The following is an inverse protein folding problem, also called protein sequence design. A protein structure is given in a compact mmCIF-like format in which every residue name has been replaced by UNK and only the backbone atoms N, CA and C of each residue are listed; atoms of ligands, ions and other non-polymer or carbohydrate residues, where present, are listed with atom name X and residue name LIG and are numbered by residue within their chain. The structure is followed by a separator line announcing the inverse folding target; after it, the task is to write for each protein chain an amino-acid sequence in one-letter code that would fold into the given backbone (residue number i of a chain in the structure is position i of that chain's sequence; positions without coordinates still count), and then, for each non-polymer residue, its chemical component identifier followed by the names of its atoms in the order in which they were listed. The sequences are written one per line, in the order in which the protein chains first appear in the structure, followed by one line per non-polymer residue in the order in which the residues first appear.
data_IF_415894250458
#
_entry.id   IF_415894250458
#
_cell.length_a   1.000
_cell.length_b   1.000
_cell.length_c   1.000
_cell.angle_alpha   90.00
_cell.angle_beta   90.00
_cell.angle_gamma   90.00
#
_symmetry.space_group_name_H-M   'P 1'
#
loop_
_entity.id
_entity.type
_entity.pdbx_description
1 polymer ?
#
# COMPACT_ATOMS: atom_id res chain seq x y z
N UNK A 1 -5.23 20.81 2.38
CA UNK A 1 -5.25 19.20 2.47
C UNK A 1 -4.87 18.70 3.87
N UNK A 2 -6.33 17.73 4.41
CA UNK A 2 -5.37 16.75 5.35
C UNK A 2 -3.99 16.19 4.99
N UNK A 3 -3.36 16.31 5.72
CA UNK A 3 -1.94 15.84 5.44
C UNK A 3 -2.13 14.09 4.99
N UNK A 4 -1.53 13.47 4.11
CA UNK A 4 -1.92 12.16 3.53
C UNK A 4 -3.05 11.64 2.96
N UNK A 5 -3.64 13.45 2.42
CA UNK A 5 -4.86 13.44 1.57
C UNK A 5 -5.25 14.42 0.35
N UNK A 6 -6.20 14.50 -0.08
CA UNK A 6 -6.32 15.39 -1.18
C UNK A 6 -7.95 16.18 -1.19
N UNK A 7 -8.09 17.06 -1.62
CA UNK A 7 -9.42 17.98 -1.85
C UNK A 7 -9.65 18.35 -3.24
N UNK A 8 -10.68 18.22 -3.52
CA UNK A 8 -11.11 18.79 -4.70
C UNK A 8 -12.46 19.78 -4.40
N UNK A 9 -12.60 21.18 -4.68
CA UNK A 9 -13.46 22.01 -4.50
C UNK A 9 -14.39 22.04 -5.96
N UNK A 10 -15.44 22.64 -5.68
CA UNK A 10 -16.14 23.65 -6.71
C UNK A 10 -15.75 24.93 -6.61
N UNK A 11 -15.24 25.35 -7.66
CA UNK A 11 -15.54 26.73 -7.97
C UNK A 11 -14.34 26.96 -7.05
N UNK A 12 -14.15 28.10 -6.71
CA UNK A 12 -12.90 29.14 -5.87
C UNK A 12 -12.83 28.29 -4.34
N UNK A 13 -13.27 27.29 -4.17
CA UNK A 13 -13.20 26.26 -2.77
C UNK A 13 -13.52 27.15 -1.55
N UNK A 14 -13.95 28.32 -1.51
CA UNK A 14 -13.80 29.01 -0.16
C UNK A 14 -15.33 29.85 -0.13
N UNK A 15 -15.79 29.72 -1.10
CA UNK A 15 -17.01 30.59 -1.24
C UNK A 15 -18.61 29.92 -0.58
N UNK A 16 -19.36 30.98 -0.15
CA UNK A 16 -20.76 30.07 0.22
C UNK A 16 -21.49 29.10 -0.57
N UNK A 17 -21.68 27.97 -0.08
CA UNK A 17 -21.90 27.17 -1.28
C UNK A 17 -21.04 25.90 -2.12
N UNK A 18 -20.08 26.42 -1.94
CA UNK A 18 -18.90 25.78 -2.52
C UNK A 18 -19.01 24.21 -1.53
N UNK A 19 -18.70 22.86 -2.78
CA UNK A 19 -18.65 21.97 -1.87
C UNK A 19 -16.63 21.33 -2.26
N UNK A 20 -16.52 20.72 -1.23
CA UNK A 20 -15.32 20.52 -1.03
C UNK A 20 -15.33 18.60 -0.99
N UNK A 21 -14.66 17.60 -1.54
CA UNK A 21 -14.82 16.02 -1.18
C UNK A 21 -13.02 16.02 -0.97
N UNK A 22 -13.17 15.27 -0.03
CA UNK A 22 -12.04 14.69 0.54
C UNK A 22 -11.83 13.64 0.55
N UNK A 23 -10.15 13.02 0.13
CA UNK A 23 -9.98 11.86 0.06
C UNK A 23 -8.77 11.31 0.53
N UNK A 24 -8.24 10.22 0.81
CA UNK A 24 -6.83 9.95 1.15
C UNK A 24 -5.90 9.59 0.19
N UNK A 25 -5.01 9.32 0.02
CA UNK A 25 -3.84 8.50 -0.98
C UNK A 25 -3.83 7.50 -0.24
N UNK A 26 -3.53 6.01 -1.34
CA UNK A 26 -3.96 4.74 -0.90
C UNK A 26 -3.15 4.72 0.56
N UNK A 27 -3.32 3.47 1.05
CA UNK A 27 -2.88 3.45 2.82
C UNK A 27 -3.39 4.15 3.52
N UNK A 28 -4.42 5.41 3.74
CA UNK A 28 -4.85 5.96 5.05
C UNK A 28 -6.38 5.77 4.76
N UNK A 29 -7.31 5.84 5.65
CA UNK A 29 -8.32 5.83 5.65
C UNK A 29 -8.54 7.77 6.18
N UNK A 30 -9.84 7.97 5.38
CA UNK A 30 -10.88 8.96 5.85
C UNK A 30 -11.19 9.04 7.13
N UNK A 31 -10.83 9.45 8.03
CA UNK A 31 -12.17 9.57 9.42
C UNK A 31 -12.49 10.92 9.40
N UNK A 32 -13.96 11.79 9.43
CA UNK A 32 -14.73 12.79 9.80
C UNK A 32 -15.91 12.55 7.97
N UNK A 33 -15.68 13.78 7.74
CA UNK A 33 -16.74 14.04 6.86
C UNK A 33 -16.17 13.93 5.17
N UNK A 34 -16.57 12.91 4.43
CA UNK A 34 -16.02 13.01 2.72
C UNK A 34 -16.29 14.08 2.06
N UNK A 35 -17.20 14.93 2.75
CA UNK A 35 -17.75 16.09 1.68
C UNK A 35 -18.05 17.04 2.69
N UNK A 36 -17.39 18.60 2.42
CA UNK A 36 -18.18 19.62 3.70
C UNK A 36 -18.37 20.40 2.68
N UNK A 37 -19.38 21.43 2.76
CA UNK A 37 -19.71 22.90 2.33
C UNK A 37 -19.68 23.74 3.22
N UNK A 38 -19.15 24.90 2.69
CA UNK A 38 -18.96 26.19 3.20
C UNK A 38 -20.28 26.93 3.08
N UNK A 39 -20.09 27.32 4.65
CA UNK A 39 -22.12 27.73 5.27
C UNK A 39 -21.65 28.88 5.23
N UNK A 40 -23.03 30.01 5.72
CA UNK A 40 -23.08 31.39 5.13
C UNK A 40 -22.47 31.99 6.56
N UNK A 41 -22.06 31.17 7.97
CA UNK A 41 -21.01 31.50 9.01
C UNK A 41 -19.97 31.43 8.71
N UNK A 42 -19.28 31.20 7.49
CA UNK A 42 -18.12 31.02 7.14
C UNK A 42 -16.85 30.08 7.99
N UNK A 43 -18.05 29.03 7.96
CA UNK A 43 -17.70 27.67 8.62
C UNK A 43 -18.12 26.35 7.55
N UNK A 44 -17.83 25.14 7.83
CA UNK A 44 -17.61 24.01 6.98
C UNK A 44 -18.07 22.98 7.83
N UNK A 45 -19.50 22.30 6.85
CA UNK A 45 -20.54 21.51 7.56
C UNK A 45 -19.52 20.37 7.83
N UNK A 46 -20.36 19.03 8.82
CA UNK A 46 -19.76 18.18 9.04
C UNK A 46 -18.75 18.41 9.94
N UNK A 47 -17.36 17.65 10.31
CA UNK A 47 -16.67 16.94 11.11
C UNK A 47 -15.44 17.44 10.36
N UNK A 48 -14.13 17.81 10.93
CA UNK A 48 -13.12 18.00 10.37
C UNK A 48 -12.08 16.97 9.61
N UNK A 49 -11.81 16.24 8.22
CA UNK A 49 -11.43 15.17 7.66
C UNK A 49 -10.39 15.31 8.12
N UNK A 50 -9.49 13.85 8.66
CA UNK A 50 -7.84 13.38 8.77
C UNK A 50 -8.31 12.13 8.02
N UNK A 51 -6.98 11.68 7.40
CA UNK A 51 -6.50 10.50 6.92
C UNK A 51 -5.24 9.96 7.71
N UNK A 52 -6.06 8.85 8.65
CA UNK A 52 -5.07 7.86 9.41
C UNK A 52 -4.28 6.90 8.66
N UNK A 53 -3.26 6.37 8.53
CA UNK A 53 -2.98 4.92 8.29
C UNK A 53 -3.76 3.83 8.40
N UNK A 54 -3.85 3.19 7.16
CA UNK A 54 -4.72 1.59 7.36
C UNK A 54 -4.46 0.39 8.71
N UNK A 55 -5.49 0.39 9.23
CA UNK A 55 -5.47 -0.85 10.45
C UNK A 55 -5.77 -2.08 9.88
N UNK A 56 -4.67 -2.75 9.15
CA UNK A 56 -4.68 -3.89 8.68
C UNK A 56 -4.66 -5.06 9.59
N UNK A 57 -5.88 -5.94 9.49
CA UNK A 57 -6.20 -7.21 10.63
C UNK A 57 -5.46 -8.50 10.16
N UNK A 58 -4.21 -8.57 11.01
CA UNK A 58 -3.82 -10.34 10.54
C UNK A 58 -4.41 -11.18 11.57
N UNK A 59 -5.36 -11.48 12.00
CA UNK A 59 -6.03 -12.25 13.14
C UNK A 59 -6.95 -12.56 12.57
N UNK A 60 -7.41 -12.61 10.74
CA UNK A 60 -7.88 -13.24 9.74
C UNK A 60 -7.62 -14.39 9.80
N UNK A 61 -8.78 -15.39 9.55
CA UNK A 61 -8.72 -16.91 9.24
C UNK A 61 -8.23 -17.30 7.69
N UNK A 62 -8.30 -16.49 7.09
CA UNK A 62 -8.48 -16.91 5.43
C UNK A 62 -7.35 -15.52 4.41
N UNK A 63 -6.33 -16.36 3.36
CA UNK A 63 -5.43 -15.46 3.07
C UNK A 63 -6.48 -14.47 2.19
N UNK A 64 -7.67 -15.28 1.68
CA UNK A 64 -8.19 -13.85 0.99
C UNK A 64 -8.80 -12.87 1.61
N UNK A 65 -9.79 -12.91 2.92
CA UNK A 65 -9.88 -11.49 3.85
C UNK A 65 -8.67 -11.23 4.65
N UNK A 66 -7.26 -11.31 4.14
CA UNK A 66 -6.27 -10.72 4.34
C UNK A 66 -5.72 -9.73 2.95
N UNK A 67 -6.11 -10.00 1.94
CA UNK A 67 -5.89 -9.49 0.36
C UNK A 67 -7.15 -8.43 0.55
N UNK A 68 -7.91 -9.10 0.41
CA UNK A 68 -9.32 -8.02 0.36
C UNK A 68 -9.25 -6.49 1.25
N UNK A 69 -8.81 -6.71 2.35
CA UNK A 69 -8.39 -5.28 2.72
C UNK A 69 -6.86 -4.56 1.96
N UNK A 70 -6.59 -4.57 1.05
CA UNK A 70 -5.64 -4.36 0.37
C UNK A 70 -6.05 -3.96 -0.91
N UNK A 71 -7.41 -4.22 -1.42
CA UNK A 71 -8.32 -4.47 -2.79
C UNK A 71 -8.67 -2.74 -2.74
N UNK A 72 -8.20 -2.34 -3.85
CA UNK A 72 -8.28 -0.97 -4.89
C UNK A 72 -7.46 0.15 -3.68
N UNK A 73 -6.83 -0.97 -2.37
CA UNK A 73 -5.93 0.65 -1.65
C UNK A 73 -4.74 0.39 -1.68
N UNK A 74 -4.11 -0.68 -1.87
CA UNK A 74 -2.31 -1.09 -1.91
C UNK A 74 -2.30 -2.42 -2.91
N UNK A 75 -0.57 -1.79 -3.52
CA UNK A 75 -0.32 -2.95 -4.28
C UNK A 75 0.70 -3.84 -3.10
N UNK A 76 0.88 -4.64 -3.12
CA UNK A 76 1.49 -6.02 -2.35
C UNK A 76 2.92 -6.12 -3.41
N UNK A 77 3.41 -5.93 -2.09
CA UNK A 77 5.53 -6.75 -2.42
C UNK A 77 5.37 -7.50 -1.70
N UNK A 78 5.49 -9.27 -2.01
CA UNK A 78 5.71 -10.07 -1.34
C UNK A 78 6.55 -10.81 -1.16
N UNK A 79 7.82 -11.31 -0.53
CA UNK A 79 8.93 -11.59 -0.61
C UNK A 79 8.94 -12.72 0.18
N UNK A 80 9.05 -13.94 -0.09
CA UNK A 80 9.17 -15.62 0.38
C UNK A 80 10.27 -15.87 0.31
N UNK A 81 11.16 -16.36 1.37
CA UNK A 81 12.17 -16.83 1.52
C UNK A 81 12.41 -18.08 2.57
N UNK A 82 13.06 -18.78 2.21
CA UNK A 82 12.87 -20.68 3.56
C UNK A 82 13.50 -20.04 4.80
N UNK A 83 14.58 -19.20 4.95
CA UNK A 83 15.28 -18.49 5.69
C UNK A 83 15.41 -17.25 6.18
N UNK A 84 15.11 -16.64 7.64
CA UNK A 84 15.93 -15.30 7.66
C UNK A 84 17.11 -14.84 7.43
N UNK A 85 17.97 -15.79 7.80
CA UNK A 85 19.76 -15.81 7.17
C UNK A 85 20.17 -15.88 5.28
N UNK A 86 18.74 -16.14 4.74
CA UNK A 86 18.78 -16.21 3.23
C UNK A 86 19.84 -14.90 2.12
N UNK A 87 21.05 -15.15 2.04
CA UNK A 87 21.75 -13.68 1.46
C UNK A 87 20.45 -13.23 0.44
N UNK A 88 20.08 -13.59 -0.31
CA UNK A 88 18.99 -12.46 -1.50
C UNK A 88 18.24 -12.30 -0.86
N UNK A 89 17.32 -12.46 0.34
CA UNK A 89 16.53 -11.82 1.49
C UNK A 89 16.80 -10.70 2.23
N UNK A 90 17.93 -10.77 2.71
CA UNK A 90 18.78 -9.79 2.96
C UNK A 90 19.59 -8.51 2.12
N UNK A 91 19.52 -8.95 0.98
CA UNK A 91 20.28 -7.86 0.24
C UNK A 91 19.12 -7.18 -0.59
N UNK A 92 17.62 -7.73 -0.81
CA UNK A 92 16.37 -7.09 -1.20
C UNK A 92 15.88 -6.27 0.36
N UNK A 93 16.43 -6.47 1.17
CA UNK A 93 15.74 -5.55 2.17
C UNK A 93 16.64 -4.02 2.67
N UNK A 94 17.91 -4.56 2.09
CA UNK A 94 18.89 -3.71 2.24
C UNK A 94 18.62 -2.65 0.95
N UNK A 95 18.28 -3.22 0.07
CA UNK A 95 17.92 -2.51 -1.12
C UNK A 95 16.69 -1.43 -0.80
N UNK A 96 15.38 -1.89 -0.62
CA UNK A 96 14.27 -1.48 -0.10
C UNK A 96 14.20 -0.59 1.04
N UNK A 97 15.43 -0.91 2.05
CA UNK A 97 15.42 0.29 2.90
C UNK A 97 15.25 2.05 2.77
N UNK A 98 16.53 2.32 1.56
CA UNK A 98 17.08 4.14 1.33
C UNK A 98 15.39 4.05 0.58
N UNK A 99 14.57 3.23 -0.32
CA UNK A 99 13.65 3.49 -1.55
C UNK A 99 12.01 3.50 -0.19
N UNK A 100 12.15 3.49 1.02
CA UNK A 100 10.41 3.84 1.60
C UNK A 100 9.66 4.89 0.81
N UNK A 101 10.28 5.69 0.59
CA UNK A 101 9.37 6.78 0.37
C UNK A 101 8.92 6.68 -1.29
N UNK A 102 9.82 5.92 -2.24
CA UNK A 102 9.16 5.87 -3.53
C UNK A 102 8.01 4.80 -3.63
N UNK A 103 8.39 3.31 -2.70
CA UNK A 103 7.25 2.55 -2.28
C UNK A 103 5.57 3.41 -1.61
N UNK A 104 5.98 4.43 -0.77
CA UNK A 104 4.88 5.04 -0.36
C UNK A 104 4.08 5.78 -1.35
N UNK A 105 5.13 6.32 -2.26
CA UNK A 105 4.55 7.28 -3.44
C UNK A 105 3.43 6.48 -4.37
N UNK A 106 4.00 5.10 -4.48
CA UNK A 106 3.25 3.89 -5.39
C UNK A 106 2.29 2.98 -4.33
N UNK A 107 1.74 3.67 -2.98
CA UNK A 107 1.28 2.25 -2.48
C UNK A 107 1.18 0.92 -2.53
N UNK A 108 2.69 0.93 -2.13
CA UNK A 108 3.04 -0.52 -1.82
C UNK A 108 3.01 -0.99 -0.86
N UNK A 109 2.70 -2.08 -0.41
CA UNK A 109 2.89 -2.82 0.86
C UNK A 109 3.96 -4.39 0.98
N UNK A 110 5.33 -4.28 1.46
CA UNK A 110 5.61 -5.02 1.89
C UNK A 110 5.58 -6.18 2.83
N UNK A 111 5.19 -7.19 2.14
CA UNK A 111 4.92 -8.65 2.98
C UNK A 111 5.69 -9.65 3.11
N UNK A 112 6.38 -9.87 4.04
CA UNK A 112 7.35 -10.97 4.27
C UNK A 112 7.17 -12.17 4.83
N UNK A 113 7.54 -13.16 3.77
CA UNK A 113 6.99 -14.69 3.86
C UNK A 113 8.32 -15.52 4.00
N UNK A 114 9.03 -15.31 5.80
CA UNK A 114 10.16 -15.75 5.86
C UNK A 114 10.34 -17.05 6.40
N UNK A 115 10.49 -18.43 6.56
CA UNK A 115 10.99 -19.42 6.79
C UNK A 115 10.01 -20.67 6.27
N UNK A 116 10.08 -21.67 6.08
CA UNK A 116 9.54 -23.16 6.35
C UNK A 116 8.36 -22.94 7.44
N UNK A 117 7.53 -23.56 6.96
CA UNK A 117 6.46 -23.86 8.19
C UNK A 117 6.92 -24.71 8.81
N UNK A 118 7.01 -24.83 10.11
CA UNK A 118 6.08 -23.90 11.12
C UNK A 118 6.79 -22.30 11.56
N UNK A 119 8.16 -22.24 11.07
CA UNK A 119 8.49 -21.32 11.04
C UNK A 119 7.63 -19.32 11.26
N UNK A 120 8.42 -18.80 12.19
CA UNK A 120 7.65 -17.31 12.61
C UNK A 120 7.86 -16.60 11.11
N UNK A 121 6.58 -15.14 11.37
CA UNK A 121 6.95 -14.44 9.96
C UNK A 121 7.21 -12.72 10.96
N UNK A 122 8.09 -12.16 10.02
CA UNK A 122 8.47 -11.07 10.27
C UNK A 122 9.42 -10.30 11.50
N UNK A 123 9.96 -9.39 11.11
CA UNK A 123 10.86 -8.59 12.01
C UNK A 123 10.20 -7.32 11.62
N UNK A 124 9.09 -7.13 13.33
CA UNK A 124 8.68 -5.47 13.35
C UNK A 124 7.13 -5.62 12.89
N UNK A 125 6.65 -5.43 14.21
CA UNK A 125 5.03 -5.15 14.40
C UNK A 125 3.87 -5.80 14.21
N UNK A 126 3.77 -6.80 13.35
CA UNK A 126 2.75 -7.23 12.88
C UNK A 126 3.00 -8.78 11.94
N UNK A 127 3.16 -9.91 13.32
CA UNK A 127 3.29 -11.06 13.19
C UNK A 127 2.36 -11.81 12.61
N UNK A 128 2.33 -12.51 11.14
CA UNK A 128 1.14 -13.34 10.97
C UNK A 128 1.07 -14.89 11.29
N UNK A 129 0.01 -15.60 11.58
CA UNK A 129 -0.69 -16.60 12.10
C UNK A 129 0.42 -17.65 10.93
N UNK A 130 1.12 -18.65 10.98
CA UNK A 130 1.44 -19.60 10.38
C UNK A 130 0.74 -20.37 9.11
N UNK A 131 -0.45 -20.79 9.80
CA UNK A 131 -1.49 -20.92 9.31
C UNK A 131 -1.96 -19.84 7.72
N UNK A 132 -2.25 -18.65 8.21
CA UNK A 132 -2.21 -17.96 7.56
C UNK A 132 -1.57 -17.87 6.53
N UNK A 133 0.07 -17.87 6.60
CA UNK A 133 1.23 -18.20 5.75
C UNK A 133 1.15 -18.68 4.70
N UNK A 134 0.77 -19.75 5.14
CA UNK A 134 0.50 -21.42 4.16
C UNK A 134 -0.33 -21.14 3.03
N UNK A 135 -1.48 -20.48 3.58
CA UNK A 135 -2.22 -20.48 2.75
C UNK A 135 -1.88 -19.12 1.60
N UNK A 136 -1.24 -18.22 2.28
CA UNK A 136 -0.92 -16.95 1.15
C UNK A 136 0.06 -17.52 0.16
N UNK A 137 1.07 -18.47 0.48
CA UNK A 137 1.73 -18.94 -0.28
C UNK A 137 1.13 -19.84 -1.18
N UNK A 138 -0.07 -20.79 -0.78
CA UNK A 138 -0.51 -21.90 -1.48
C UNK A 138 -1.50 -21.28 -2.54
N UNK A 139 -2.02 -19.81 -2.12
CA UNK A 139 -3.03 -19.08 -2.91
C UNK A 139 -2.41 -18.58 -4.03
N UNK A 140 -1.49 -17.76 -3.85
CA UNK A 140 0.01 -17.36 -4.80
C UNK A 140 0.34 -18.11 -5.62
N UNK A 141 0.39 -19.25 -5.11
CA UNK A 141 1.94 -20.40 -6.33
C UNK A 141 3.13 -19.93 -5.71
N UNK A 142 3.34 -19.65 -4.53
CA UNK A 142 4.50 -19.08 -4.56
C UNK A 142 5.72 -20.18 -3.92
N UNK A 143 6.83 -20.28 -4.07
CA UNK A 143 7.73 -21.41 -3.30
C UNK A 143 7.95 -21.19 -2.15
N UNK A 144 8.34 -22.28 -1.38
CA UNK A 144 8.43 -22.10 -0.02
C UNK A 144 10.22 -22.37 0.20
N UNK A 145 11.23 -23.06 -0.57
CA UNK A 145 12.36 -23.97 -0.55
C UNK A 145 12.99 -22.74 -1.11
N UNK A 146 12.88 -21.80 -2.60
CA UNK A 146 14.10 -20.53 -2.56
C UNK A 146 13.28 -19.36 -2.28
N UNK A 147 14.35 -18.53 -2.58
CA UNK A 147 13.94 -17.07 -2.51
C UNK A 147 12.84 -16.76 -3.47
N UNK A 148 11.78 -15.95 -3.40
CA UNK A 148 10.99 -15.85 -4.15
C UNK A 148 10.01 -14.47 -4.22
N UNK A 149 9.97 -13.69 -4.87
CA UNK A 149 9.30 -12.16 -4.65
C UNK A 149 8.47 -12.06 -6.06
N UNK A 150 6.59 -11.30 -5.27
CA UNK A 150 5.91 -11.73 -6.29
C UNK A 150 5.10 -9.66 -5.90
N UNK A 151 4.96 -9.17 -7.75
CA UNK A 151 4.40 -8.12 -7.34
C UNK A 151 2.83 -8.10 -7.29
N UNK A 152 1.51 -7.67 -7.06
CA UNK A 152 0.63 -8.30 -7.10
C UNK A 152 -0.40 -6.46 -6.85
N UNK A 153 -0.43 -6.30 -8.01
CA UNK A 153 -1.53 -5.32 -7.92
C UNK A 153 -2.97 -4.98 -7.27
N UNK A 154 -3.44 -3.45 -6.96
CA UNK A 154 -4.79 -3.46 -5.99
C UNK A 154 -5.76 -4.59 -6.41
N UNK A 155 -5.99 -4.60 -7.40
CA UNK A 155 -7.01 -5.75 -7.66
C UNK A 155 -6.93 -7.25 -7.25
N UNK A 156 -5.96 -7.53 -6.73
CA UNK A 156 -5.30 -8.76 -6.42
C UNK A 156 -4.76 -9.94 -7.53
N UNK A 157 -4.09 -9.10 -8.72
CA UNK A 157 -3.73 -9.87 -10.01
C UNK A 157 -2.11 -9.37 -9.45
N UNK A 158 -1.80 -11.18 -9.72
CA UNK A 158 -0.09 -11.29 -9.75
C UNK A 158 -0.01 -10.37 -11.33
N UNK A 159 1.30 -9.65 -11.11
CA UNK A 159 1.84 -8.61 -12.36
C UNK A 159 3.57 -9.42 -12.73
N UNK A 160 3.94 -10.08 -11.81
CA UNK A 160 5.17 -9.86 -11.45
C UNK A 160 6.17 -10.99 -10.64
N UNK A 161 7.17 -11.86 -11.04
CA UNK A 161 7.62 -12.52 -10.10
C UNK A 161 9.46 -12.53 -10.58
N UNK A 162 9.72 -12.05 -9.33
CA UNK A 162 11.17 -12.02 -9.53
C UNK A 162 11.78 -13.61 -8.64
N UNK A 163 12.57 -14.34 -8.79
CA UNK A 163 13.29 -14.91 -8.27
C UNK A 163 14.41 -14.95 -7.57
N UNK A 164 15.34 -13.81 -8.00
CA UNK A 164 16.24 -12.97 -7.35
C UNK A 164 15.62 -11.41 -7.13
N UNK A 165 16.67 -11.09 -6.11
CA UNK A 165 16.53 -9.77 -5.90
C UNK A 165 16.06 -8.37 -6.93
N UNK A 166 15.53 -7.48 -7.25
CA UNK A 166 14.83 -6.57 -7.56
C UNK A 166 15.48 -5.45 -7.47
N UNK A 167 15.84 -4.33 -8.28
CA UNK A 167 16.32 -2.84 -7.83
C UNK A 167 14.86 -2.32 -7.35
N UNK A 168 15.01 -1.29 -7.08
CA UNK A 168 13.63 -0.38 -7.25
C UNK A 168 13.57 0.43 -8.11
N UNK A 169 14.43 1.23 -8.83
CA UNK A 169 14.32 1.24 -10.23
C UNK A 169 13.80 0.64 -10.93
N UNK A 170 14.11 -0.58 -10.93
CA UNK A 170 13.05 -2.07 -12.01
C UNK A 170 11.37 -2.21 -11.37
N UNK A 171 11.30 -1.87 -10.01
CA UNK A 171 10.15 -2.53 -9.39
C UNK A 171 9.24 -1.39 -9.56
N UNK A 172 9.78 -0.19 -9.88
CA UNK A 172 9.43 1.37 -9.86
C UNK A 172 8.53 1.81 -11.54
N UNK A 173 9.87 1.25 -11.94
CA UNK A 173 9.21 1.05 -13.43
C UNK A 173 8.23 0.32 -14.14
N UNK A 174 8.30 -1.06 -13.90
CA UNK A 174 6.96 -2.02 -13.60
C UNK A 174 5.68 -1.08 -12.87
N UNK A 175 5.91 -1.13 -11.71
CA UNK A 175 4.30 -0.58 -11.31
C UNK A 175 4.30 1.03 -11.87
N UNK A 176 4.66 1.75 -12.12
CA UNK A 176 4.65 3.00 -13.29
C UNK A 176 3.94 2.93 -15.08
N UNK A 177 4.19 1.41 -15.10
CA UNK A 177 3.35 1.34 -16.22
C UNK A 177 1.65 0.71 -15.77
N UNK A 178 0.95 0.59 -14.62
CA UNK A 178 -0.06 -0.16 -14.31
C UNK A 178 -1.01 1.27 -14.87
N UNK A 179 -2.32 1.07 -15.18
CA UNK A 179 -3.15 1.80 -15.51
C UNK A 179 -3.74 2.85 -14.65
N UNK A 180 -3.91 2.19 -13.13
CA UNK A 180 -4.22 3.10 -11.75
C UNK A 180 -2.89 4.07 -11.80
N UNK A 181 -2.03 3.51 -11.64
CA UNK A 181 -0.86 3.72 -11.07
C UNK A 181 -0.79 5.54 -12.25
N UNK A 182 -0.90 5.23 -13.47
CA UNK A 182 -0.78 6.23 -14.11
C UNK A 182 -2.03 7.57 -13.55
N UNK A 183 -3.08 7.03 -12.86
CA UNK A 183 -3.78 8.22 -12.86
C UNK A 183 -3.58 8.98 -11.25
N UNK A 184 -2.80 7.97 -10.72
CA UNK A 184 -2.18 8.63 -9.27
C UNK A 184 -0.92 9.44 -9.65
N UNK A 185 -0.23 9.37 -10.13
CA UNK A 185 0.38 10.01 -11.01
C UNK A 185 0.08 11.76 -10.82
N UNK A 186 -0.76 11.79 -12.20
CA UNK A 186 -1.41 13.29 -12.48
C UNK A 186 -1.92 13.83 -11.55
N UNK A 187 -2.12 12.79 -10.23
CA UNK A 187 -2.85 13.43 -9.14
C UNK A 187 -1.88 14.37 -8.15
N UNK A 188 -0.62 13.34 -8.15
CA UNK A 188 0.68 13.54 -7.09
C UNK A 188 0.91 14.84 -7.79
N UNK A 189 1.47 14.86 -9.45
CA UNK A 189 2.01 16.17 -10.33
C UNK A 189 1.03 17.41 -9.93
N UNK A 190 -0.13 17.80 -9.73
CA UNK A 190 -0.68 18.63 -9.24
C UNK A 190 -0.68 19.13 -8.13
N UNK A 191 -0.68 18.68 -6.62
CA UNK A 191 -0.05 18.43 -5.77
C UNK A 191 1.24 18.67 -5.45
N UNK A 192 2.42 18.77 -6.34
CA UNK A 192 3.80 19.13 -6.19
C UNK A 192 4.35 17.91 -5.29
N UNK A 193 3.74 16.79 -4.91
CA UNK A 193 4.35 15.83 -4.35
C UNK A 193 5.70 14.92 -4.83
N UNK A 194 6.67 15.49 -4.37
CA UNK A 194 8.06 14.36 -5.06
C UNK A 194 8.99 13.82 -3.66
N UNK A 195 9.40 12.68 -4.11
CA UNK A 195 10.16 12.31 -3.34
C UNK A 195 11.67 13.13 -3.22
N UNK A 196 12.12 13.30 -2.13
CA UNK A 196 13.40 13.99 -2.61
C UNK A 196 14.88 12.76 -3.08
#
# INVERSE_FOLDING_TARGET
APDNGYIKCSGDGDNYGATCDFSCIGGYELQGSPARVCQYNLGWSGTEPTCTPMNINIGVRTAAALLDQFYEKRRLLIISTPTASNYFYRMQLGILQPAQCGLDHRHVTVIELVGVYPAQLGRGLRLMSPALAVQLRLLLRIPHYNFYMVVVDKHGVDKERYPFPATPAELFALIDTFPLRKEEMKLQTEIGRSCP
#
